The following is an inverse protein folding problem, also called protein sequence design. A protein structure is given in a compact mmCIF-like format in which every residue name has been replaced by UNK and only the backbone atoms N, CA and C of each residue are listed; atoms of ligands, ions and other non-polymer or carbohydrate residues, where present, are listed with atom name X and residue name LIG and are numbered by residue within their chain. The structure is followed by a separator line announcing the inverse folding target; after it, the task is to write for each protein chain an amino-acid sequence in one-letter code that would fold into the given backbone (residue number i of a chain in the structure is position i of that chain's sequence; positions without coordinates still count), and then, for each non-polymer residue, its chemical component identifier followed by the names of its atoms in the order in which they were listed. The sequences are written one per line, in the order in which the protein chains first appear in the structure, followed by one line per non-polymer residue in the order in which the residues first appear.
data_IF_820608422292
#
_entry.id   IF_820608422292
#
_cell.length_a   1.000
_cell.length_b   1.000
_cell.length_c   1.000
_cell.angle_alpha   90.00
_cell.angle_beta   90.00
_cell.angle_gamma   90.00
#
_symmetry.space_group_name_H-M   'P 1'
#
loop_
_entity.id
_entity.type
_entity.pdbx_description
1 polymer ?
#
# COMPACT_ATOMS: atom_id res chain seq x y z
N UNK A 1 16.58 0.03 7.71
CA UNK A 1 15.10 1.10 7.61
C UNK A 1 14.12 0.08 7.21
N UNK A 2 12.93 0.40 8.54
CA UNK A 2 11.91 -0.09 8.48
C UNK A 2 10.96 0.01 7.66
N UNK A 3 10.21 -0.72 7.42
CA UNK A 3 9.03 -0.76 6.32
C UNK A 3 7.87 -1.19 7.18
N UNK A 4 6.58 -0.25 7.83
CA UNK A 4 6.00 -0.32 8.51
C UNK A 4 4.25 -0.18 6.97
N UNK A 5 3.62 -1.05 6.98
CA UNK A 5 2.55 -1.21 6.25
C UNK A 5 1.43 -0.89 7.33
N UNK A 6 0.46 -0.02 6.83
CA UNK A 6 -0.21 0.77 7.73
C UNK A 6 -1.52 0.83 7.09
N UNK A 7 -2.53 -0.51 7.17
CA UNK A 7 -4.15 -1.31 6.47
C UNK A 7 -4.82 -0.67 7.13
N UNK A 8 -4.86 -0.09 8.60
CA UNK A 8 -6.05 0.92 9.13
C UNK A 8 -5.49 2.35 9.60
N UNK A 9 -5.61 2.72 8.03
CA UNK A 9 -5.29 4.47 8.44
C UNK A 9 -6.63 4.94 8.68
N UNK A 10 -6.95 5.46 9.79
CA UNK A 10 -7.94 6.17 10.15
C UNK A 10 -7.90 7.76 9.80
N UNK A 11 -8.30 8.46 8.23
CA UNK A 11 -8.46 9.75 8.11
C UNK A 11 -6.54 10.59 8.55
N UNK A 12 -5.82 10.25 7.09
CA UNK A 12 -4.84 10.45 7.31
C UNK A 12 -5.05 12.43 7.33
N UNK A 13 -4.84 13.14 7.41
CA UNK A 13 -5.35 14.82 7.28
C UNK A 13 -4.30 15.07 5.99
N UNK A 14 -3.10 14.71 5.90
CA UNK A 14 -2.31 14.76 4.51
C UNK A 14 -2.64 14.36 3.24
N UNK A 15 -4.04 13.19 3.66
CA UNK A 15 -4.60 12.67 2.04
C UNK A 15 -5.47 12.63 2.04
N UNK A 16 -6.21 13.42 3.03
CA UNK A 16 -8.21 13.05 3.36
C UNK A 16 -8.61 11.69 3.15
N UNK A 17 -8.13 11.07 3.35
CA UNK A 17 -8.26 9.30 3.59
C UNK A 17 -10.00 9.25 4.34
N UNK A 18 -10.99 8.62 3.86
CA UNK A 18 -11.97 8.66 4.04
C UNK A 18 -11.89 6.89 4.52
N UNK A 19 -12.43 6.37 5.73
CA UNK A 19 -12.34 5.51 6.24
C UNK A 19 -12.88 4.32 5.35
N UNK A 20 -13.99 4.77 4.46
CA UNK A 20 -14.51 3.66 3.43
C UNK A 20 -13.59 3.08 2.46
N UNK A 21 -12.30 3.90 2.07
CA UNK A 21 -10.91 3.35 1.60
C UNK A 21 -10.06 2.34 2.37
N UNK A 22 -9.93 2.67 3.79
CA UNK A 22 -9.77 1.56 4.75
C UNK A 22 -10.24 0.54 4.25
N UNK A 23 -11.63 0.32 4.43
CA UNK A 23 -12.11 -0.88 4.45
C UNK A 23 -12.09 -1.65 3.74
N UNK A 24 -12.31 -0.68 2.24
CA UNK A 24 -12.14 -1.50 0.81
C UNK A 24 -10.82 -1.88 0.23
N UNK A 25 -9.66 -1.34 0.90
CA UNK A 25 -8.50 -2.01 1.04
C UNK A 25 -8.41 -3.08 1.47
N UNK A 26 -8.62 -3.09 2.95
CA UNK A 26 -8.59 -4.72 3.72
C UNK A 26 -9.98 -5.84 3.00
N UNK A 27 -10.72 -5.31 2.31
CA UNK A 27 -11.78 -6.17 2.01
C UNK A 27 -10.97 -6.75 0.75
N UNK A 28 -10.05 -6.03 0.18
CA UNK A 28 -9.34 -6.24 -1.61
C UNK A 28 -8.51 -7.29 -1.30
N UNK A 29 -7.33 -7.44 -0.27
CA UNK A 29 -6.38 -7.94 0.77
C UNK A 29 -7.25 -9.41 1.36
N UNK A 30 -8.42 -9.56 1.51
CA UNK A 30 -9.01 -10.35 2.27
C UNK A 30 -9.64 -11.68 1.33
N UNK A 31 -10.20 -10.82 0.20
CA UNK A 31 -10.89 -11.47 -1.08
C UNK A 31 -9.84 -12.31 -2.04
N UNK A 32 -8.21 -11.74 -1.88
CA UNK A 32 -6.85 -12.17 -2.58
C UNK A 32 -6.23 -13.08 -1.65
N UNK A 33 -5.92 -13.32 -0.69
CA UNK A 33 -5.68 -13.52 0.34
C UNK A 33 -3.92 -13.01 0.51
N UNK A 34 -4.05 -11.52 0.04
CA UNK A 34 -2.62 -10.71 0.25
C UNK A 34 -2.70 -10.54 2.17
N UNK A 35 -1.95 -10.51 2.48
CA UNK A 35 -1.50 -9.90 3.82
C UNK A 35 -0.38 -8.86 3.50
N UNK A 36 -0.39 -8.18 5.09
CA UNK A 36 0.41 -7.20 5.00
C UNK A 36 2.10 -7.86 4.64
N UNK A 37 2.29 -8.73 4.57
CA UNK A 37 3.89 -8.98 4.48
C UNK A 37 3.97 -9.26 3.17
N UNK A 38 2.76 -10.09 2.47
CA UNK A 38 3.18 -9.96 1.03
C UNK A 38 3.20 -8.54 0.40
N UNK A 39 2.46 -7.45 1.47
CA UNK A 39 2.65 -5.75 0.41
C UNK A 39 4.20 -5.50 0.96
N UNK A 40 4.82 -6.09 1.99
CA UNK A 40 6.45 -5.51 2.17
C UNK A 40 7.17 -6.04 1.21
N UNK A 41 6.89 -7.45 1.07
CA UNK A 41 7.82 -7.96 -0.23
C UNK A 41 7.72 -7.07 -1.48
N UNK A 42 6.49 -6.56 -1.82
CA UNK A 42 6.42 -6.34 -3.20
C UNK A 42 6.92 -4.61 -2.82
N UNK A 43 6.97 -3.93 -2.01
CA UNK A 43 7.26 -2.55 -1.69
C UNK A 43 8.78 -2.93 -1.93
N UNK A 44 9.38 -4.22 -1.13
CA UNK A 44 10.71 -4.04 -1.07
C UNK A 44 11.05 -4.46 -2.69
N UNK A 45 10.46 -5.76 -2.89
CA UNK A 45 11.10 -6.54 -4.70
C UNK A 45 10.75 -6.30 -6.11
N UNK A 46 9.68 -5.66 -5.86
CA UNK A 46 8.28 -5.32 -6.55
C UNK A 46 8.43 -4.62 -7.82
N UNK A 47 8.31 -4.46 -8.95
CA UNK A 47 8.43 -3.84 -9.56
C UNK A 47 7.87 -2.28 -9.75
N UNK A 48 8.68 -1.11 -9.61
CA UNK A 48 7.53 0.02 -9.26
C UNK A 48 7.62 0.69 -10.19
N UNK A 49 6.11 1.54 -10.24
CA UNK A 49 5.87 2.60 -11.55
C UNK A 49 5.23 3.62 -10.43
N UNK A 50 5.70 5.01 -10.33
CA UNK A 50 5.12 6.16 -9.75
C UNK A 50 4.26 6.71 -10.82
N UNK A 51 2.84 7.03 -10.21
CA UNK A 51 1.91 7.80 -11.52
C UNK A 51 1.96 9.02 -10.43
N UNK A 52 1.39 9.84 -12.19
CA UNK A 52 1.66 11.42 -11.05
C UNK A 52 0.79 12.36 -10.12
N UNK A 53 0.04 11.19 -9.37
CA UNK A 53 -1.18 11.92 -8.56
C UNK A 53 -0.12 11.48 -7.37
N UNK A 54 1.39 11.14 -7.40
CA UNK A 54 2.29 10.35 -6.22
C UNK A 54 2.08 9.29 -5.85
N UNK A 55 1.28 8.36 -6.18
CA UNK A 55 1.08 7.00 -5.63
C UNK A 55 1.79 5.93 -6.41
N UNK A 56 2.27 5.09 -5.92
CA UNK A 56 3.25 3.96 -6.16
C UNK A 56 2.89 2.63 -6.41
N UNK A 57 2.82 2.09 -7.97
CA UNK A 57 2.13 0.80 -8.25
C UNK A 57 3.31 -0.11 -8.15
N UNK A 58 3.42 -1.10 -7.30
CA UNK A 58 4.39 -2.29 -7.09
C UNK A 58 3.76 -3.33 -7.59
N UNK A 59 4.10 -4.05 -9.01
CA UNK A 59 3.91 -5.14 -9.27
C UNK A 59 4.84 -6.41 -8.90
N UNK A 60 4.25 -7.27 -7.95
CA UNK A 60 5.58 -8.47 -7.54
C UNK A 60 3.97 -9.70 -7.99
N UNK A 61 4.90 -10.35 -8.38
CA UNK A 61 4.25 -12.09 -8.74
C UNK A 61 3.11 -11.94 -9.65
N UNK A 62 1.77 -12.19 -8.75
CA UNK A 62 0.53 -12.38 -9.42
C UNK A 62 -0.44 -10.96 -9.62
N UNK A 63 0.00 -9.89 -8.07
CA UNK A 63 -0.43 -9.05 -8.05
C UNK A 63 0.25 -7.68 -8.03
N UNK A 64 -0.62 -6.60 -8.02
CA UNK A 64 -0.43 -5.44 -7.90
C UNK A 64 -0.70 -4.72 -6.87
N UNK A 65 0.24 -3.88 -6.23
CA UNK A 65 -0.40 -2.73 -4.92
C UNK A 65 -0.13 -1.43 -5.11
N UNK A 66 -1.26 -0.66 -4.93
CA UNK A 66 -0.88 0.22 -5.41
C UNK A 66 -0.79 1.43 -3.93
N UNK A 67 -0.07 1.74 -3.61
CA UNK A 67 0.21 2.67 -2.16
C UNK A 67 0.78 4.36 -2.10
N UNK A 68 1.12 4.90 -0.89
CA UNK A 68 1.54 5.86 -0.86
C UNK A 68 2.72 5.61 0.08
N UNK A 69 3.64 6.37 -0.01
CA UNK A 69 4.39 6.06 0.82
C UNK A 69 5.02 7.36 1.78
N UNK A 70 5.32 7.28 3.42
CA UNK A 70 5.87 8.42 3.81
C UNK A 70 7.36 7.87 4.34
N UNK A 71 8.00 8.47 3.98
CA UNK A 71 9.25 8.74 4.33
C UNK A 71 9.53 9.66 5.63
N UNK A 72 10.29 8.83 7.01
CA UNK A 72 10.72 9.81 7.90
C UNK A 72 11.94 9.00 8.14
N UNK A 73 13.20 9.87 8.89
CA UNK A 73 14.37 9.46 9.21
C UNK A 73 14.75 8.03 8.68
N UNK A 74 14.25 7.36 10.05
CA UNK A 74 14.85 5.27 9.57
C UNK A 74 13.19 4.65 9.19
N UNK A 75 12.09 5.17 8.90
CA UNK A 75 11.02 4.42 9.01
C UNK A 75 10.56 5.09 7.63
N UNK A 76 10.27 3.86 6.89
CA UNK A 76 8.96 3.72 5.57
C UNK A 76 7.44 3.68 6.10
N UNK A 77 6.87 4.20 6.21
CA UNK A 77 5.23 4.16 6.59
C UNK A 77 4.76 3.94 4.58
N UNK A 78 4.04 2.95 4.47
CA UNK A 78 3.45 2.35 3.55
C UNK A 78 2.00 2.33 3.56
N UNK A 79 1.00 3.15 3.05
CA UNK A 79 -0.13 3.07 3.35
C UNK A 79 -0.92 2.76 1.98
N UNK A 80 -1.31 1.25 1.97
CA UNK A 80 -1.66 1.15 0.44
C UNK A 80 -3.53 1.47 0.37
N UNK A 81 -3.59 1.52 -0.92
CA UNK A 81 -4.83 2.48 -1.37
C UNK A 81 -5.61 1.33 -2.10
N UNK A 82 -4.99 0.53 -2.83
CA UNK A 82 -5.63 -0.29 -2.87
C UNK A 82 -4.40 -1.68 -3.57
N UNK A 83 -5.21 -3.33 -3.90
CA UNK A 83 -4.51 -4.66 -4.25
C UNK A 83 -5.54 -4.96 -5.48
N UNK A 84 -4.53 -5.67 -6.90
CA UNK A 84 -5.11 -5.72 -8.08
C UNK A 84 -4.00 -6.88 -7.97
N UNK A 85 -5.11 -8.02 -8.78
CA UNK A 85 -3.96 -9.11 -9.76
C UNK A 85 -3.56 -8.21 -11.15
N UNK A 86 -2.04 -8.93 -11.25
CA UNK A 86 -1.04 -8.41 -12.36
C UNK A 86 -1.80 -8.66 -13.87
#
# INVERSE_FOLDING_TARGET
MDIVIDVSFRNLEKWKDSEKRSEHVFDRMQLRGIGTEQIKEAVQKGAKQIRPDGSVISEYRWFKVVYRELRMENTKKIYPITVMEA
#
